data_IF_118356430092
#
_entry.id   IF_118356430092
#
_cell.length_a   1.000
_cell.length_b   1.000
_cell.length_c   1.000
_cell.angle_alpha   90.00
_cell.angle_beta   90.00
_cell.angle_gamma   90.00
#
_symmetry.space_group_name_H-M   'P 1'
#
loop_
_entity.id
_entity.type
_entity.pdbx_description
1 polymer ?
#
# COMPACT_ATOMS: atom_id res chain seq x y z
N UNK A 1 -19.14 1.84 21.09
CA UNK A 1 -19.67 1.84 19.63
C UNK A 1 -18.36 2.60 19.05
N UNK A 2 -17.59 1.61 18.33
CA UNK A 2 -16.65 2.42 17.31
C UNK A 2 -17.22 3.28 16.10
N UNK A 3 -17.29 4.80 16.30
CA UNK A 3 -17.87 5.65 15.28
C UNK A 3 -17.35 5.25 13.97
N UNK A 4 -15.70 4.93 14.11
CA UNK A 4 -15.04 4.42 12.54
C UNK A 4 -15.38 3.13 12.23
N UNK A 5 -16.10 2.01 13.47
CA UNK A 5 -16.50 0.89 12.46
C UNK A 5 -17.73 1.20 11.98
N UNK A 6 -18.69 2.21 12.40
CA UNK A 6 -20.04 2.69 11.91
C UNK A 6 -20.10 3.48 10.41
N UNK A 7 -18.59 4.30 10.40
CA UNK A 7 -18.38 4.88 8.97
C UNK A 7 -17.74 3.58 7.91
N UNK A 8 -17.25 2.84 8.73
CA UNK A 8 -16.74 1.90 7.64
C UNK A 8 -17.83 1.14 7.02
N UNK A 9 -18.67 0.72 8.10
CA UNK A 9 -20.27 -0.33 7.50
C UNK A 9 -21.24 0.56 6.53
N UNK A 10 -21.53 1.75 7.02
CA UNK A 10 -21.89 2.38 6.01
C UNK A 10 -21.31 2.93 4.75
N UNK A 11 -19.90 2.72 4.23
CA UNK A 11 -19.35 2.78 3.21
C UNK A 11 -19.39 1.75 2.44
N UNK A 12 -19.08 0.21 3.27
CA UNK A 12 -19.13 -0.84 2.33
C UNK A 12 -20.37 -0.74 1.37
N UNK A 13 -21.45 -0.62 1.19
CA UNK A 13 -22.95 -0.86 0.79
C UNK A 13 -22.44 -0.12 -0.67
N UNK A 14 -21.83 0.91 -1.11
CA UNK A 14 -21.25 1.29 -2.48
C UNK A 14 -19.94 0.23 -3.29
N UNK A 15 -19.39 -0.42 -1.49
CA UNK A 15 -18.39 -1.62 -2.60
C UNK A 15 -19.18 -3.21 -2.52
N UNK A 16 -19.91 -2.97 -2.07
CA UNK A 16 -20.90 -4.29 -2.56
C UNK A 16 -21.37 -5.02 -4.05
N UNK A 17 -22.08 -5.66 -4.47
CA UNK A 17 -22.51 -6.05 -5.47
C UNK A 17 -23.73 -5.13 -5.63
N UNK A 18 -23.67 -4.80 -6.09
CA UNK A 18 -24.88 -3.74 -7.27
C UNK A 18 -24.01 -2.41 -6.70
N UNK A 19 -23.07 -2.13 -6.23
CA UNK A 19 -22.90 -0.54 -6.04
C UNK A 19 -21.86 -0.34 -7.38
N UNK A 20 -21.70 1.03 -7.25
CA UNK A 20 -20.93 1.70 -8.34
C UNK A 20 -19.07 1.25 -8.26
N UNK A 21 -18.92 1.41 -7.55
CA UNK A 21 -17.62 0.92 -7.01
C UNK A 21 -17.05 -0.71 -6.60
N UNK A 22 -17.79 -1.36 -6.94
CA UNK A 22 -18.02 -2.86 -6.70
C UNK A 22 -16.57 -3.53 -7.51
N UNK A 23 -15.92 -3.07 -8.44
CA UNK A 23 -14.36 -3.34 -8.62
C UNK A 23 -12.87 -2.86 -8.06
N UNK A 24 -13.71 -2.53 -6.76
CA UNK A 24 -12.74 -1.37 -5.65
C UNK A 24 -12.87 -2.75 -4.49
N UNK A 25 -13.66 -3.48 -4.43
CA UNK A 25 -14.37 -4.03 -3.15
C UNK A 25 -12.92 -4.71 -2.64
N UNK A 26 -12.21 -5.77 -3.30
CA UNK A 26 -11.19 -6.37 -2.55
C UNK A 26 -9.82 -5.23 -1.88
N UNK A 27 -9.97 -4.18 -2.62
CA UNK A 27 -9.10 -2.90 -1.76
C UNK A 27 -9.75 -2.49 -0.52
N UNK A 28 -11.03 -1.83 -0.28
CA UNK A 28 -11.76 -1.48 0.58
C UNK A 28 -12.19 -2.82 1.73
N UNK A 29 -11.76 -3.88 1.54
CA UNK A 29 -12.10 -5.15 2.75
C UNK A 29 -10.42 -5.77 3.01
N UNK A 30 -9.25 -5.07 2.37
CA UNK A 30 -7.99 -5.33 2.76
C UNK A 30 -7.84 -4.38 3.73
N UNK A 31 -8.17 -2.85 3.45
CA UNK A 31 -8.21 -2.04 4.17
C UNK A 31 -8.71 -2.18 5.53
N UNK A 32 -10.06 -2.74 5.58
CA UNK A 32 -10.89 -2.47 6.67
C UNK A 32 -10.49 -3.49 7.69
N UNK A 33 -10.19 -5.06 7.06
CA UNK A 33 -8.97 -5.87 7.64
C UNK A 33 -8.03 -5.54 7.80
N UNK A 34 -7.20 -4.98 7.34
CA UNK A 34 -6.30 -3.89 8.22
C UNK A 34 -6.04 -3.29 9.78
N UNK A 35 -7.11 -2.40 9.64
CA UNK A 35 -7.39 -1.71 11.01
C UNK A 35 -8.35 -2.63 11.63
N UNK A 36 -9.52 -3.61 11.69
CA UNK A 36 -10.48 -4.06 12.18
C UNK A 36 -10.10 -5.48 12.73
N UNK A 37 -9.09 -6.27 11.91
CA UNK A 37 -9.04 -7.64 11.60
C UNK A 37 -9.67 -8.32 11.06
N UNK A 38 -9.82 -9.60 10.91
CA UNK A 38 -10.92 -10.38 10.45
C UNK A 38 -12.11 -10.22 11.31
N UNK A 39 -13.43 -10.07 10.41
CA UNK A 39 -14.50 -10.48 11.41
C UNK A 39 -15.07 -11.71 11.87
N UNK A 40 -14.60 -13.01 10.82
CA UNK A 40 -14.94 -14.13 11.58
C UNK A 40 -13.59 -14.97 12.44
N UNK A 41 -14.32 -15.21 13.34
CA UNK A 41 -14.09 -16.13 14.36
C UNK A 41 -14.26 -17.66 14.14
N UNK A 42 -13.07 -18.42 14.53
CA UNK A 42 -13.74 -19.88 14.34
C UNK A 42 -14.21 -20.58 15.60
N UNK A 43 -15.37 -21.20 15.28
CA UNK A 43 -16.10 -21.72 16.41
C UNK A 43 -15.19 -23.31 17.38
N UNK A 44 -14.15 -23.46 16.46
CA UNK A 44 -13.36 -24.75 17.10
C UNK A 44 -12.49 -24.02 17.44
N UNK A 45 -12.16 -24.89 18.25
CA UNK A 45 -10.46 -24.70 19.06
C UNK A 45 -9.28 -24.52 18.34
N UNK A 46 -8.37 -23.46 18.08
CA UNK A 46 -7.97 -23.22 16.77
C UNK A 46 -6.37 -23.89 17.42
N UNK A 47 -6.10 -24.12 16.11
CA UNK A 47 -4.28 -24.67 16.66
C UNK A 47 -3.74 -23.05 17.01
N UNK A 48 -2.52 -23.48 18.01
CA UNK A 48 -1.71 -22.37 19.08
C UNK A 48 -0.61 -21.70 17.80
N UNK A 49 -1.27 -20.78 16.98
CA UNK A 49 -0.20 -20.13 16.32
C UNK A 49 -0.30 -18.66 16.93
N UNK A 50 1.15 -17.86 16.25
CA UNK A 50 1.21 -16.59 16.40
C UNK A 50 0.34 -15.93 16.24
N UNK A 51 0.16 -14.58 17.23
CA UNK A 51 -0.66 -13.87 17.20
C UNK A 51 -1.29 -12.79 16.18
N UNK A 52 0.08 -12.99 15.24
CA UNK A 52 0.34 -11.87 14.41
C UNK A 52 -0.26 -12.33 13.11
N UNK A 53 -0.96 -11.90 12.35
CA UNK A 53 -1.25 -12.15 10.74
C UNK A 53 -0.74 -11.72 9.86
N UNK A 54 -0.22 -12.91 8.82
CA UNK A 54 0.80 -12.61 7.76
C UNK A 54 0.21 -11.75 7.36
N UNK A 55 -1.15 -11.28 6.71
CA UNK A 55 -1.00 -9.77 5.95
C UNK A 55 -0.75 -8.45 6.51
N UNK A 56 -1.15 -8.39 7.65
CA UNK A 56 -0.79 -7.10 8.43
C UNK A 56 1.00 -6.63 8.61
N UNK A 57 1.28 -8.27 8.61
CA UNK A 57 2.88 -8.01 8.75
C UNK A 57 3.45 -7.39 7.21
N UNK A 58 3.07 -8.47 6.48
CA UNK A 58 3.43 -7.63 5.18
C UNK A 58 3.05 -6.74 4.66
N UNK A 59 1.66 -5.88 4.93
CA UNK A 59 1.50 -4.68 4.59
C UNK A 59 2.47 -3.50 5.68
N UNK A 60 2.94 -4.25 6.60
CA UNK A 60 3.67 -3.19 7.47
C UNK A 60 5.44 -3.41 6.51
N UNK A 61 5.57 -4.40 6.06
CA UNK A 61 6.83 -4.19 5.49
C UNK A 61 6.53 -3.55 4.49
N UNK A 62 5.50 -3.07 3.50
CA UNK A 62 5.13 -2.05 2.33
C UNK A 62 5.16 -0.91 2.84
N UNK A 63 4.66 -0.61 3.90
CA UNK A 63 4.69 0.55 4.17
C UNK A 63 6.14 1.01 4.51
N UNK A 64 6.92 0.54 5.45
CA UNK A 64 8.37 0.66 5.26
C UNK A 64 8.90 1.21 4.43
N UNK A 65 8.96 -0.06 2.96
CA UNK A 65 9.61 0.19 1.99
C UNK A 65 9.08 1.59 0.79
N UNK A 66 8.09 2.18 1.59
CA UNK A 66 7.86 3.46 0.60
C UNK A 66 8.46 4.73 0.88
N UNK A 67 9.13 4.95 2.19
CA UNK A 67 9.88 5.42 2.43
C UNK A 67 12.27 5.95 1.63
N UNK A 68 12.37 4.32 1.75
CA UNK A 68 13.40 3.26 1.05
C UNK A 68 13.15 4.07 -0.40
N UNK A 69 12.21 3.48 -1.08
CA UNK A 69 11.67 3.65 -2.71
C UNK A 69 11.69 5.01 -3.04
N UNK A 70 10.88 6.00 -2.26
CA UNK A 70 11.38 7.40 -2.69
C UNK A 70 12.29 8.29 -2.41
N UNK A 71 13.57 8.07 -1.37
CA UNK A 71 14.86 8.52 -1.11
C UNK A 71 15.59 7.35 -1.94
N UNK A 72 15.34 6.47 -2.81
CA UNK A 72 16.24 5.35 -3.87
C UNK A 72 16.09 6.58 -5.23
N UNK A 73 14.02 6.65 -5.30
CA UNK A 73 14.32 7.98 -6.89
C UNK A 73 14.55 8.66 -7.02
N UNK A 74 14.81 10.13 -5.50
CA UNK A 74 15.70 10.72 -5.49
C UNK A 74 17.17 10.97 -5.79
N UNK A 75 17.77 9.78 -5.12
CA UNK A 75 19.19 9.73 -5.35
C UNK A 75 19.64 9.57 -6.86
N UNK A 76 18.50 8.17 -7.43
CA UNK A 76 19.22 8.14 -9.26
C UNK A 76 18.75 9.24 -9.70
N UNK A 77 18.05 9.88 -9.14
CA UNK A 77 17.59 11.38 -10.09
C UNK A 77 18.65 12.38 -9.84
N UNK A 78 19.23 12.34 -8.40
CA UNK A 78 20.40 13.24 -8.65
C UNK A 78 21.51 13.19 -9.08
N UNK A 79 22.44 11.79 -9.17
CA UNK A 79 23.29 11.47 -9.86
C UNK A 79 22.68 11.44 -11.43
N UNK A 80 22.24 11.60 -11.95
CA UNK A 80 21.73 11.95 -13.33
C UNK A 80 21.72 12.94 -14.05
N UNK A 81 21.34 13.68 -12.82
CA UNK A 81 21.10 15.47 -13.31
C UNK A 81 22.51 16.00 -13.15
N UNK A 82 23.49 15.37 -12.32
CA UNK A 82 25.06 15.89 -11.71
C UNK A 82 25.96 15.64 -12.92
N UNK A 83 25.53 14.29 -13.43
CA UNK A 83 26.26 13.93 -14.62
C UNK A 83 25.96 14.47 -15.45
N UNK A 84 24.86 14.94 -15.81
CA UNK A 84 24.58 16.00 -17.27
C UNK A 84 24.68 17.43 -17.29
N UNK A 85 25.22 18.10 -16.23
CA UNK A 85 24.90 19.40 -15.84
C UNK A 85 24.06 20.37 -15.83
N UNK A 86 23.13 19.35 -15.75
CA UNK A 86 20.98 20.37 -15.70
C UNK A 86 20.92 20.66 -14.28
N UNK A 87 20.18 21.75 -14.51
CA UNK A 87 19.33 22.53 -13.25
C UNK A 87 19.17 21.64 -12.20
N UNK A 88 19.10 21.53 -11.13
CA UNK A 88 19.29 20.85 -9.71
C UNK A 88 17.30 20.99 -9.36
N UNK A 89 16.36 20.64 -10.14
CA UNK A 89 15.27 20.71 -9.90
C UNK A 89 14.68 19.59 -8.66
N UNK A 90 14.14 19.67 -7.55
CA UNK A 90 13.72 18.41 -6.70
C UNK A 90 12.76 17.70 -7.49
N UNK A 91 11.64 18.20 -7.85
CA UNK A 91 10.51 17.48 -8.68
C UNK A 91 10.88 16.79 -10.00
N UNK A 92 11.66 17.22 -10.71
CA UNK A 92 12.12 17.07 -12.10
C UNK A 92 13.20 16.13 -11.82
N UNK A 93 14.28 15.54 -11.12
CA UNK A 93 14.87 14.92 -10.32
C UNK A 93 14.26 13.77 -9.95
N UNK A 94 13.10 13.41 -8.99
CA UNK A 94 11.95 12.34 -8.61
C UNK A 94 11.20 12.01 -9.59
N UNK A 95 10.57 13.20 -10.54
CA UNK A 95 9.85 12.17 -11.59
C UNK A 95 11.09 11.75 -12.76
N UNK A 96 12.18 11.89 -12.94
CA UNK A 96 13.13 11.33 -13.61
C UNK A 96 13.67 10.11 -13.43
N UNK A 97 13.74 10.27 -11.65
CA UNK A 97 14.22 9.02 -10.71
C UNK A 97 13.18 8.21 -10.95
N UNK A 98 11.72 8.33 -10.61
CA UNK A 98 10.87 7.40 -10.27
C UNK A 98 10.44 7.03 -12.12
N UNK A 99 10.58 7.26 -13.21
CA UNK A 99 10.43 7.38 -14.22
C UNK A 99 11.51 5.68 -15.14
N UNK A 100 12.72 6.03 -13.95
CA UNK A 100 13.59 4.88 -14.67
C UNK A 100 13.56 3.40 -13.40
N UNK A 101 13.07 3.89 -12.28
CA UNK A 101 13.01 2.94 -11.39
C UNK A 101 11.30 2.42 -10.94
N UNK A 102 10.87 2.66 -11.53
CA UNK A 102 9.71 1.86 -11.07
C UNK A 102 9.39 0.59 -12.47
N UNK A 103 9.43 1.03 -13.88
CA UNK A 103 9.92 -0.73 -14.62
C UNK A 103 10.39 -1.38 -14.42
N UNK A 104 11.62 -1.11 -13.21
CA UNK A 104 12.23 -2.31 -12.76
C UNK A 104 11.78 -2.93 -11.50
N UNK A 105 10.82 -2.36 -10.72
CA UNK A 105 10.33 -2.79 -9.44
C UNK A 105 8.69 -3.67 -10.12
N UNK A 106 8.38 -2.95 -11.08
CA UNK A 106 6.96 -3.26 -11.49
C UNK A 106 6.61 -4.58 -12.48
N UNK A 107 8.03 -4.89 -13.49
CA UNK A 107 7.88 -5.79 -14.49
C UNK A 107 9.45 -7.23 -13.55
N UNK A 108 9.63 -8.09 -13.08
CA UNK A 108 10.43 -8.97 -13.04
C UNK A 108 10.77 -9.44 -14.27
N UNK A 109 12.06 -8.85 -14.68
CA UNK A 109 12.80 -9.94 -15.97
C UNK A 109 13.15 -10.90 -15.40
#
# INVERSE_FOLDING_TARGET
MNVIRKFFDDQRKHFQDGGRLAPLEPFYESMERVLFGAPERTDLPPHPRDGISVQRYMMLVIVMLLPCLFFGMYNVGLQAYTAAGAPQDFWAMLLFGAGKVMPWSLFPT
#
